data_IF_566872241365
#
_entry.id   IF_566872241365
#
_cell.length_a   1.000
_cell.length_b   1.000
_cell.length_c   1.000
_cell.angle_alpha   90.00
_cell.angle_beta   90.00
_cell.angle_gamma   90.00
#
_symmetry.space_group_name_H-M   'P 1'
#
loop_
_entity.id
_entity.type
_entity.pdbx_description
1 polymer ?
#
# COMPACT_ATOMS: atom_id res chain seq x y z
N UNK A 1 16.87 33.88 -16.26
CA UNK A 1 15.71 33.50 -16.03
C UNK A 1 15.20 34.72 -15.27
N UNK A 2 14.16 35.57 -15.47
CA UNK A 2 13.22 36.55 -14.45
C UNK A 2 12.78 35.69 -13.54
N UNK A 3 12.81 36.64 -12.52
CA UNK A 3 12.29 36.86 -10.99
C UNK A 3 10.94 36.61 -11.09
N UNK A 4 10.22 35.77 -11.40
CA UNK A 4 8.92 34.91 -10.83
C UNK A 4 8.73 35.50 -9.27
N UNK A 5 7.81 36.44 -9.66
CA UNK A 5 7.14 36.65 -7.75
C UNK A 5 6.08 35.60 -7.86
N UNK A 6 5.97 34.91 -6.62
CA UNK A 6 4.74 33.73 -6.23
C UNK A 6 3.82 34.79 -5.12
N UNK A 7 3.23 35.01 -5.32
CA UNK A 7 2.47 35.94 -4.37
C UNK A 7 1.16 34.54 -4.17
N UNK A 8 1.05 34.49 -2.51
CA UNK A 8 -0.20 33.27 -1.63
C UNK A 8 -1.42 33.99 -1.97
N UNK A 9 -2.39 33.44 -2.71
CA UNK A 9 -3.96 33.88 -2.94
C UNK A 9 -4.61 33.75 -2.03
N UNK A 10 -4.56 32.50 -0.91
CA UNK A 10 -5.04 31.92 0.30
C UNK A 10 -4.04 32.39 1.45
N UNK A 11 -4.95 33.17 2.54
CA UNK A 11 -4.22 33.31 3.73
C UNK A 11 -4.72 32.46 4.55
N UNK A 12 -5.74 31.46 4.50
CA UNK A 12 -6.38 29.85 5.28
C UNK A 12 -5.75 29.10 4.86
N UNK A 13 -5.00 28.87 5.50
CA UNK A 13 -4.41 27.29 4.78
C UNK A 13 -3.36 27.00 6.37
N UNK A 14 -2.99 25.59 6.16
CA UNK A 14 -2.47 24.76 7.09
C UNK A 14 -1.48 24.85 6.87
N UNK A 15 -0.61 25.97 7.33
CA UNK A 15 0.88 26.35 7.13
C UNK A 15 2.14 24.72 8.20
N UNK A 16 3.01 24.61 7.06
CA UNK A 16 3.73 23.50 7.70
C UNK A 16 4.89 24.43 8.87
N UNK A 17 4.89 23.63 10.24
CA UNK A 17 5.11 24.12 11.16
C UNK A 17 6.93 24.47 11.24
N UNK A 18 7.62 25.77 11.40
CA UNK A 18 8.27 26.21 11.29
C UNK A 18 9.63 25.59 12.00
N UNK A 19 9.63 24.99 12.82
CA UNK A 19 10.14 24.35 14.04
C UNK A 19 9.95 22.62 13.86
N UNK A 20 9.13 22.52 12.51
CA UNK A 20 9.58 20.92 11.90
C UNK A 20 10.79 20.76 11.51
N UNK A 21 11.91 20.08 11.68
CA UNK A 21 12.83 19.44 11.38
C UNK A 21 12.75 18.64 9.81
N UNK A 22 12.87 18.46 8.35
CA UNK A 22 12.64 17.74 7.77
C UNK A 22 13.49 16.61 8.17
N UNK A 23 12.44 15.40 8.06
CA UNK A 23 13.34 13.95 8.28
C UNK A 23 13.13 13.11 6.60
N UNK A 24 14.12 13.01 6.15
CA UNK A 24 13.92 12.13 5.03
C UNK A 24 14.28 10.63 5.24
N UNK A 25 12.89 9.94 4.89
CA UNK A 25 13.25 8.15 5.09
C UNK A 25 12.91 7.75 3.29
N UNK A 26 14.21 7.74 2.84
CA UNK A 26 14.18 7.39 1.49
C UNK A 26 14.33 6.11 1.11
N UNK A 27 14.43 5.08 2.06
CA UNK A 27 14.50 3.76 2.36
C UNK A 27 13.14 3.16 1.66
N UNK A 28 12.87 2.84 0.58
CA UNK A 28 11.48 1.72 0.54
C UNK A 28 12.07 0.66 -0.20
N UNK A 29 11.16 -0.17 -0.14
CA UNK A 29 11.24 -1.92 -0.60
C UNK A 29 10.32 -1.84 -1.67
N UNK A 30 10.98 -2.31 -2.72
CA UNK A 30 10.40 -2.64 -4.35
C UNK A 30 9.56 -3.93 -4.11
N UNK A 31 9.87 -4.68 -2.95
CA UNK A 31 9.52 -6.31 -2.87
C UNK A 31 7.89 -5.93 -2.03
N UNK A 32 7.27 -5.09 -2.78
CA UNK A 32 5.76 -4.92 -2.06
C UNK A 32 4.77 -4.93 -3.62
N UNK A 33 3.98 -6.00 -3.42
CA UNK A 33 2.71 -6.32 -4.61
C UNK A 33 1.47 -5.45 -4.10
N UNK A 34 1.00 -4.85 -4.84
CA UNK A 34 -0.97 -4.26 -4.90
C UNK A 34 -1.85 -5.78 -5.46
N UNK A 35 -2.51 -6.40 -4.96
CA UNK A 35 -3.17 -7.43 -5.35
C UNK A 35 -4.82 -7.00 -5.47
N UNK A 36 -4.94 -7.24 -6.49
CA UNK A 36 -6.56 -6.87 -6.51
C UNK A 36 -7.40 -8.00 -6.70
N UNK A 37 -8.25 -8.00 -5.58
CA UNK A 37 -8.78 -9.18 -5.64
C UNK A 37 -10.10 -9.10 -6.78
N UNK A 38 -10.26 -10.32 -7.79
CA UNK A 38 -12.06 -10.41 -7.73
C UNK A 38 -12.43 -11.89 -7.62
N UNK A 39 -13.71 -12.28 -7.94
CA UNK A 39 -14.05 -13.54 -7.69
C UNK A 39 -13.41 -14.65 -9.17
N UNK A 40 -12.94 -15.32 -8.28
CA UNK A 40 -11.42 -16.56 -8.69
C UNK A 40 -10.55 -15.83 -8.92
N UNK A 41 -10.21 -15.32 -8.45
CA UNK A 41 -8.36 -14.86 -8.07
C UNK A 41 -7.91 -16.54 -7.78
N UNK A 42 -6.75 -16.51 -8.49
CA UNK A 42 -6.02 -18.29 -8.06
C UNK A 42 -4.83 -17.81 -6.76
N UNK A 43 -5.64 -18.19 -5.89
CA UNK A 43 -4.50 -18.30 -4.28
C UNK A 43 -3.08 -18.48 -4.69
N UNK A 44 -2.66 -19.41 -5.81
CA UNK A 44 -1.27 -19.14 -6.12
C UNK A 44 -0.69 -17.83 -6.76
N UNK A 45 -0.99 -16.92 -6.60
CA UNK A 45 -0.32 -15.35 -7.16
C UNK A 45 -0.39 -15.26 -5.81
N UNK A 46 -0.91 -15.26 -4.67
CA UNK A 46 -0.22 -15.25 -3.09
C UNK A 46 1.17 -15.80 -2.81
N UNK A 47 0.85 -17.08 -2.89
CA UNK A 47 2.08 -17.67 -2.39
C UNK A 47 3.17 -17.83 -4.01
N UNK A 48 2.88 -17.08 -5.03
CA UNK A 48 4.07 -17.39 -5.92
C UNK A 48 4.67 -15.48 -5.13
N UNK A 49 4.07 -14.66 -4.96
CA UNK A 49 4.84 -13.57 -4.35
C UNK A 49 5.60 -13.95 -2.96
N UNK A 50 5.22 -15.43 -2.42
CA UNK A 50 6.09 -15.13 -1.36
C UNK A 50 7.27 -15.76 -1.57
N UNK A 51 7.00 -16.84 -2.45
CA UNK A 51 8.22 -17.93 -2.62
C UNK A 51 9.53 -16.42 -3.59
N UNK A 52 8.77 -15.71 -4.30
CA UNK A 52 9.69 -14.75 -5.03
C UNK A 52 10.16 -13.49 -3.89
N UNK A 53 9.74 -14.09 -2.60
CA UNK A 53 10.65 -13.03 -1.25
C UNK A 53 9.92 -11.80 -1.36
N UNK A 54 8.56 -11.69 -1.61
CA UNK A 54 8.03 -10.36 -1.34
C UNK A 54 7.90 -10.20 0.11
N UNK A 55 8.35 -8.63 0.57
CA UNK A 55 8.05 -8.75 1.89
C UNK A 55 6.72 -8.13 2.71
N UNK A 56 5.69 -7.64 1.45
CA UNK A 56 4.94 -7.17 2.29
C UNK A 56 3.87 -7.31 0.88
N UNK A 57 2.42 -7.60 0.92
CA UNK A 57 1.50 -7.20 0.19
C UNK A 57 0.14 -6.87 1.01
N UNK A 58 -0.57 -5.74 -0.18
CA UNK A 58 -1.71 -5.17 0.39
C UNK A 58 -2.61 -5.71 -0.70
N UNK A 59 -3.93 -6.29 -0.04
CA UNK A 59 -5.27 -7.01 -0.53
C UNK A 59 -5.70 -5.90 -1.09
N UNK A 60 -6.50 -5.80 -2.21
CA UNK A 60 -7.87 -4.44 -2.64
C UNK A 60 -8.58 -5.49 -2.43
N UNK A 61 -9.25 -6.28 -1.39
CA UNK A 61 -10.86 -6.76 -0.77
C UNK A 61 -11.95 -5.95 -1.69
N UNK A 62 -13.02 -6.52 -1.82
CA UNK A 62 -14.37 -5.96 -2.01
C UNK A 62 -14.81 -5.55 -0.70
N UNK A 63 -16.10 -4.20 -0.97
CA UNK A 63 -16.44 -3.88 0.43
C UNK A 63 -15.96 -3.76 1.10
N UNK A 64 -16.39 -4.21 2.41
CA UNK A 64 -15.30 -4.00 3.64
C UNK A 64 -13.84 -4.52 4.20
N UNK A 65 -13.69 -5.13 2.95
CA UNK A 65 -11.99 -5.61 2.99
C UNK A 65 -12.44 -6.92 2.79
N UNK A 66 -13.06 -7.78 1.92
CA UNK A 66 -13.04 -9.39 2.15
C UNK A 66 -12.73 -10.05 0.73
N UNK A 67 -12.07 -11.44 1.09
CA UNK A 67 -11.63 -11.92 0.01
C UNK A 67 -12.30 -13.24 0.36
N UNK A 68 -12.10 -13.91 -1.21
CA UNK A 68 -13.09 -15.11 -1.34
C UNK A 68 -12.40 -16.41 0.40
N UNK A 69 -12.91 -17.01 0.38
CA UNK A 69 -12.66 -17.88 1.42
C UNK A 69 -11.63 -19.24 0.96
N UNK A 70 -11.24 -18.97 -0.43
CA UNK A 70 -10.35 -19.84 -0.66
C UNK A 70 -9.22 -19.17 -0.97
N UNK A 71 -9.10 -17.92 -0.70
CA UNK A 71 -7.48 -17.46 -0.64
C UNK A 71 -7.44 -17.20 1.19
N UNK A 72 -7.97 -17.96 2.19
CA UNK A 72 -7.21 -17.87 3.04
C UNK A 72 -5.88 -18.99 3.55
N UNK A 73 -6.23 -20.05 2.74
CA UNK A 73 -4.75 -20.87 3.15
C UNK A 73 -3.60 -20.07 2.97
N UNK A 74 -3.59 -19.45 1.09
CA UNK A 74 -2.88 -18.81 0.95
C UNK A 74 -2.39 -17.70 1.61
N UNK A 75 -3.26 -16.49 2.14
CA UNK A 75 -2.85 -15.54 3.12
C UNK A 75 -2.51 -16.14 4.21
N UNK A 76 -3.00 -17.32 4.84
CA UNK A 76 -2.62 -18.05 6.26
C UNK A 76 -0.70 -17.65 6.20
N UNK A 77 -0.31 -18.63 5.11
CA UNK A 77 0.56 -19.28 4.72
C UNK A 77 1.78 -17.97 4.32
N UNK A 78 1.00 -17.02 4.07
CA UNK A 78 1.77 -15.65 3.34
C UNK A 78 2.53 -14.99 4.99
N UNK A 79 1.89 -15.10 5.89
CA UNK A 79 1.79 -14.53 7.63
C UNK A 79 2.93 -15.14 7.97
N UNK A 80 2.72 -16.78 7.74
CA UNK A 80 3.24 -17.53 8.43
C UNK A 80 4.95 -17.66 8.30
N UNK A 81 4.91 -17.35 6.75
CA UNK A 81 6.21 -17.00 5.92
C UNK A 81 6.92 -15.49 6.45
N UNK A 82 6.21 -14.83 7.61
CA UNK A 82 6.91 -13.25 7.51
C UNK A 82 6.35 -12.01 6.59
N UNK A 83 5.12 -12.30 5.39
CA UNK A 83 4.76 -11.52 4.62
C UNK A 83 4.13 -10.61 5.05
N UNK A 84 4.48 -9.36 5.06
CA UNK A 84 3.12 -8.37 5.89
C UNK A 84 1.99 -8.25 4.72
N UNK A 85 0.84 -8.83 5.37
CA UNK A 85 -0.41 -8.72 4.06
C UNK A 85 -1.19 -7.43 5.17
N UNK A 86 -1.37 -6.56 4.28
CA UNK A 86 -3.24 -5.71 4.55
C UNK A 86 -4.13 -5.40 3.70
N UNK A 87 -4.85 -5.30 4.38
CA UNK A 87 -6.19 -5.20 3.15
C UNK A 87 -6.93 -3.91 3.52
N UNK A 88 -7.38 -3.52 1.87
CA UNK A 88 -8.03 -2.07 1.80
C UNK A 88 -9.57 -2.60 1.12
N UNK A 89 -9.94 -1.67 0.56
CA UNK A 89 -11.71 -1.74 -0.12
C UNK A 89 -10.89 -1.18 -1.28
N UNK A 90 -11.91 -2.25 -2.52
CA UNK A 90 -11.66 -1.34 -3.72
C UNK A 90 -12.73 -0.04 -3.94
N UNK A 91 -13.48 -0.14 -3.11
CA UNK A 91 -14.55 1.39 -2.73
C UNK A 91 -13.28 2.78 -2.34
N UNK A 92 -13.30 3.70 -3.05
CA UNK A 92 -13.07 5.06 -2.80
C UNK A 92 -14.02 6.10 -1.94
#
# INVERSE_FOLDING_TARGET
MENEEFFMLVKNFNKRNPSRKLVLKPRFDEKVALVKFYPGLDPQLIDWYVDEKYRGIVLEGTGLGHVGNYCFSAVKNAIEKGVLVAMTSQCI
#
